data_IF_617551135436
#
_entry.id   IF_617551135436
#
_cell.length_a   1.000
_cell.length_b   1.000
_cell.length_c   1.000
_cell.angle_alpha   90.00
_cell.angle_beta   90.00
_cell.angle_gamma   90.00
#
_symmetry.space_group_name_H-M   'P 1'
#
loop_
_entity.id
_entity.type
_entity.pdbx_description
1 polymer ?
#
# COMPACT_ATOMS: atom_id res chain seq x y z
N UNK A 1 38.00 -60.37 -44.37
CA UNK A 1 36.53 -60.45 -44.30
C UNK A 1 36.31 -59.63 -42.56
N UNK A 2 36.44 -58.41 -42.55
CA UNK A 2 36.10 -57.44 -41.27
C UNK A 2 35.23 -56.46 -41.95
N UNK A 3 34.04 -56.54 -42.31
CA UNK A 3 33.10 -55.45 -42.66
C UNK A 3 32.24 -54.62 -41.32
N UNK A 4 31.40 -53.32 -42.41
CA UNK A 4 30.82 -52.70 -41.21
C UNK A 4 31.09 -51.65 -40.35
N UNK A 5 30.64 -50.50 -40.08
CA UNK A 5 29.65 -49.81 -40.70
C UNK A 5 29.76 -48.08 -40.28
N UNK A 6 30.03 -47.28 -41.41
CA UNK A 6 30.18 -45.74 -41.68
C UNK A 6 28.63 -45.51 -40.93
N UNK A 7 28.52 -44.94 -39.44
CA UNK A 7 26.94 -44.75 -38.98
C UNK A 7 27.48 -43.15 -39.78
N UNK A 8 26.34 -42.82 -40.88
CA UNK A 8 26.27 -41.30 -41.55
C UNK A 8 25.13 -40.79 -40.61
N UNK A 9 25.73 -39.87 -39.44
CA UNK A 9 24.18 -39.43 -38.92
C UNK A 9 23.80 -38.05 -40.35
N UNK A 10 22.50 -38.29 -40.35
CA UNK A 10 21.84 -37.43 -41.14
C UNK A 10 21.64 -36.28 -40.14
N UNK A 11 22.74 -34.98 -40.20
CA UNK A 11 22.00 -33.40 -39.59
C UNK A 11 20.66 -32.97 -40.34
N UNK A 12 19.70 -33.24 -39.79
CA UNK A 12 18.13 -32.65 -39.97
C UNK A 12 18.78 -31.66 -39.81
N UNK A 13 19.30 -30.62 -40.84
CA UNK A 13 19.13 -29.57 -40.83
C UNK A 13 17.82 -28.11 -40.76
N UNK A 14 17.12 -28.92 -39.78
CA UNK A 14 15.40 -28.07 -39.34
C UNK A 14 15.96 -26.82 -38.94
N UNK A 15 15.95 -25.67 -39.90
CA UNK A 15 15.92 -24.34 -39.42
C UNK A 15 14.54 -24.30 -38.84
N UNK A 16 14.97 -24.44 -37.23
CA UNK A 16 13.59 -23.52 -36.71
C UNK A 16 13.51 -22.01 -36.71
N UNK A 17 13.16 -21.42 -38.08
CA UNK A 17 12.67 -20.10 -38.14
C UNK A 17 11.94 -19.87 -37.45
N UNK A 18 12.29 -18.89 -35.81
CA UNK A 18 11.36 -18.43 -35.12
C UNK A 18 10.87 -17.23 -35.47
N UNK A 19 10.50 -16.99 -36.19
CA UNK A 19 9.29 -16.06 -36.85
C UNK A 19 9.40 -15.13 -35.50
N UNK A 20 10.42 -14.10 -35.43
CA UNK A 20 10.36 -13.16 -34.13
C UNK A 20 8.97 -12.09 -34.88
N UNK A 21 7.78 -12.37 -33.45
CA UNK A 21 7.01 -11.18 -34.02
C UNK A 21 7.27 -9.85 -34.62
N UNK A 22 6.95 -9.01 -35.56
CA UNK A 22 7.44 -8.11 -35.64
C UNK A 22 7.20 -6.91 -34.25
N UNK A 23 8.44 -6.42 -34.33
CA UNK A 23 8.53 -5.56 -33.37
C UNK A 23 7.56 -4.39 -33.74
N UNK A 24 6.76 -4.34 -32.63
CA UNK A 24 5.82 -3.14 -33.08
C UNK A 24 6.55 -2.11 -32.34
N UNK A 25 6.78 -0.86 -33.71
CA UNK A 25 7.46 0.59 -33.29
C UNK A 25 6.24 1.27 -32.97
N UNK A 26 5.85 1.43 -32.12
CA UNK A 26 5.17 2.76 -31.61
C UNK A 26 5.99 3.72 -31.86
N UNK A 27 5.12 4.13 -32.91
CA UNK A 27 5.54 5.82 -33.55
C UNK A 27 4.73 6.82 -33.09
N UNK A 28 5.17 7.77 -32.21
CA UNK A 28 4.17 8.93 -31.20
C UNK A 28 4.46 9.03 -30.21
N UNK A 29 4.45 10.45 -29.84
CA UNK A 29 4.52 10.56 -28.45
C UNK A 29 3.19 10.18 -27.47
N UNK A 30 1.69 10.08 -27.68
CA UNK A 30 0.76 9.54 -27.70
C UNK A 30 0.89 7.99 -27.46
N UNK A 31 1.49 7.49 -28.08
CA UNK A 31 1.33 6.06 -28.49
C UNK A 31 2.89 5.64 -27.17
N UNK A 32 3.54 6.23 -27.08
CA UNK A 32 4.78 6.02 -26.10
C UNK A 32 4.30 6.36 -24.69
N UNK A 33 3.37 7.75 -24.32
CA UNK A 33 3.18 7.80 -23.03
C UNK A 33 1.84 7.10 -22.51
N UNK A 34 0.59 6.91 -23.76
CA UNK A 34 -0.50 5.68 -23.30
C UNK A 34 0.46 4.14 -23.09
N UNK A 35 1.21 3.96 -23.84
CA UNK A 35 2.33 2.24 -24.04
C UNK A 35 2.53 2.34 -22.52
N UNK A 36 3.27 3.26 -22.36
CA UNK A 36 4.09 3.52 -21.31
C UNK A 36 3.37 3.16 -19.50
N UNK A 37 2.19 3.57 -19.66
CA UNK A 37 1.52 3.81 -18.65
C UNK A 37 0.58 2.21 -18.60
N UNK A 38 0.48 1.14 -19.61
CA UNK A 38 -0.02 0.63 -19.49
C UNK A 38 1.01 -0.74 -19.64
N UNK A 39 2.10 -0.46 -20.25
CA UNK A 39 3.06 -1.00 -19.83
C UNK A 39 3.30 -2.01 -18.09
N UNK A 40 4.02 -3.36 -18.45
CA UNK A 40 4.22 -3.91 -17.07
C UNK A 40 4.99 -3.29 -16.09
N UNK A 41 6.37 -2.35 -17.15
CA UNK A 41 6.92 -1.40 -16.32
C UNK A 41 6.32 -0.06 -15.95
N UNK A 42 5.48 0.67 -16.35
CA UNK A 42 4.85 1.66 -15.97
C UNK A 42 3.73 1.29 -15.12
N UNK A 43 3.07 0.40 -14.59
CA UNK A 43 2.25 -0.25 -13.60
C UNK A 43 2.99 -0.14 -12.04
N UNK A 44 4.55 -0.34 -12.75
CA UNK A 44 5.21 -0.69 -11.39
C UNK A 44 5.50 0.81 -10.92
N UNK A 45 5.72 1.37 -11.47
CA UNK A 45 6.42 2.60 -11.38
C UNK A 45 4.86 3.53 -10.65
N UNK A 46 4.14 3.66 -11.09
CA UNK A 46 2.43 3.80 -10.65
C UNK A 46 2.19 3.28 -9.40
N UNK A 47 1.99 1.94 -9.04
CA UNK A 47 2.01 1.35 -8.21
C UNK A 47 3.32 2.33 -6.78
N UNK A 48 4.71 2.02 -7.18
CA UNK A 48 5.38 2.72 -5.91
C UNK A 48 5.52 3.67 -5.67
N UNK A 49 5.05 4.78 -7.03
CA UNK A 49 5.08 6.57 -6.38
C UNK A 49 3.48 6.76 -5.81
N UNK A 50 2.87 5.70 -5.76
CA UNK A 50 1.54 5.96 -4.98
C UNK A 50 1.99 5.17 -3.73
N UNK A 51 2.02 4.05 -3.80
CA UNK A 51 2.80 3.75 -2.30
C UNK A 51 3.64 4.66 -1.46
N UNK A 52 4.46 5.18 -2.18
CA UNK A 52 5.27 5.93 -1.48
C UNK A 52 4.10 7.38 -0.65
N UNK A 53 3.68 7.62 -1.29
CA UNK A 53 2.65 8.81 -1.09
C UNK A 53 1.64 8.69 0.37
N UNK A 54 1.34 7.03 0.11
CA UNK A 54 0.47 6.87 0.69
C UNK A 54 0.60 6.14 2.21
N UNK A 55 2.36 5.81 2.40
CA UNK A 55 3.58 5.65 3.35
C UNK A 55 3.34 6.50 4.13
N UNK A 56 3.72 8.06 3.57
CA UNK A 56 3.88 9.39 4.22
C UNK A 56 2.71 9.93 4.40
N UNK A 57 1.64 9.51 4.26
CA UNK A 57 0.07 9.80 4.67
C UNK A 57 0.06 8.58 6.04
N UNK A 58 0.17 7.31 5.60
CA UNK A 58 0.00 6.78 7.22
C UNK A 58 0.88 7.33 8.54
N UNK A 59 2.27 7.88 8.02
CA UNK A 59 3.13 8.09 9.39
C UNK A 59 2.69 9.56 9.45
N UNK A 60 2.68 10.38 9.11
CA UNK A 60 1.81 11.52 9.18
C UNK A 60 -0.06 11.68 9.87
N UNK A 61 -0.61 10.76 9.58
CA UNK A 61 -1.62 10.85 10.29
C UNK A 61 -1.54 9.72 11.52
N UNK A 62 -0.44 8.88 11.98
CA UNK A 62 -0.40 8.45 13.02
C UNK A 62 0.25 9.39 13.71
N UNK A 63 1.50 10.39 13.14
CA UNK A 63 1.51 11.41 14.11
C UNK A 63 0.78 12.16 14.68
N UNK A 64 -0.66 12.81 13.88
CA UNK A 64 -1.55 13.40 14.15
C UNK A 64 -2.47 12.74 14.79
N UNK A 65 -2.67 11.26 15.06
CA UNK A 65 -3.27 10.92 15.75
C UNK A 65 -2.91 10.53 17.10
N UNK A 66 -1.62 10.71 17.54
CA UNK A 66 -1.03 10.59 18.89
C UNK A 66 -0.74 11.18 19.79
N UNK A 67 -1.20 12.82 19.05
CA UNK A 67 -1.52 13.72 19.83
C UNK A 67 -3.42 13.67 20.97
N UNK A 68 -4.07 12.77 20.63
CA UNK A 68 -4.85 12.11 21.59
C UNK A 68 -3.85 11.91 22.92
N UNK A 69 -2.82 11.43 23.21
CA UNK A 69 -1.87 11.25 24.15
C UNK A 69 -1.24 12.76 24.79
N UNK A 70 -1.17 13.83 24.18
CA UNK A 70 -0.73 14.92 24.64
C UNK A 70 -1.70 15.96 25.43
N UNK A 71 -2.63 15.49 25.67
CA UNK A 71 -3.94 16.25 26.88
C UNK A 71 -4.64 17.54 26.15
N UNK A 72 -4.74 18.37 27.29
CA UNK A 72 -5.54 19.48 26.93
C UNK A 72 -4.04 20.87 27.47
N UNK A 73 -4.44 21.96 26.39
CA UNK A 73 -3.47 23.40 26.58
C UNK A 73 -4.39 23.51 27.58
N UNK A 74 -3.83 25.45 28.13
CA UNK A 74 -4.35 25.84 29.41
C UNK A 74 -5.73 26.47 29.58
N UNK A 75 -6.35 25.93 28.48
CA UNK A 75 -7.61 27.13 28.11
C UNK A 75 -8.83 25.61 28.52
N UNK A 76 -8.40 24.38 28.42
CA UNK A 76 -8.92 22.99 28.50
C UNK A 76 -8.82 22.30 26.78
N UNK A 77 -8.37 22.95 25.56
CA UNK A 77 -8.76 22.79 24.70
C UNK A 77 -7.70 21.66 24.35
N UNK A 78 -8.34 20.17 23.51
CA UNK A 78 -7.38 19.13 23.52
C UNK A 78 -6.28 19.40 22.34
N UNK A 79 -5.23 18.55 22.35
CA UNK A 79 -4.67 19.19 21.44
C UNK A 79 -4.64 18.76 19.90
N UNK A 80 -5.52 17.52 20.24
CA UNK A 80 -5.23 16.97 18.86
C UNK A 80 -6.40 17.34 18.02
N UNK A 81 -7.44 18.00 19.13
CA UNK A 81 -8.16 18.88 18.34
C UNK A 81 -7.91 20.58 17.88
N UNK A 82 -6.97 21.32 18.74
CA UNK A 82 -5.90 22.48 18.07
C UNK A 82 -5.33 21.92 17.02
N UNK A 83 -4.80 20.97 16.47
CA UNK A 83 -3.67 20.07 15.39
C UNK A 83 -4.65 20.25 14.04
N UNK A 84 -6.16 19.95 14.22
CA UNK A 84 -7.06 19.33 13.73
C UNK A 84 -7.36 20.86 12.78
N UNK A 85 -7.40 22.23 13.73
CA UNK A 85 -7.25 23.28 12.83
C UNK A 85 -6.36 23.56 12.45
N UNK A 86 -4.93 23.90 13.16
CA UNK A 86 -4.06 24.19 12.48
C UNK A 86 -3.85 23.39 11.07
N UNK A 87 -4.38 21.89 10.86
CA UNK A 87 -4.08 21.59 9.32
C UNK A 87 -5.26 22.51 8.57
N UNK A 88 -6.41 22.73 8.97
CA UNK A 88 -7.23 23.41 8.39
C UNK A 88 -6.87 24.65 8.06
N UNK A 89 -6.39 25.73 8.51
CA UNK A 89 -4.86 26.68 8.39
C UNK A 89 -3.96 26.55 7.62
N UNK A 90 -3.66 25.54 7.09
CA UNK A 90 -2.46 25.00 6.79
C UNK A 90 -1.73 26.06 5.73
N UNK A 91 -2.62 26.73 4.83
CA UNK A 91 -2.58 27.81 3.95
C UNK A 91 -1.96 29.04 4.32
N UNK A 92 -2.44 29.19 5.47
CA UNK A 92 -1.82 30.80 6.32
C UNK A 92 -3.23 31.24 5.35
N UNK A 93 -2.66 33.25 5.37
CA UNK A 93 -2.88 34.17 4.66
C UNK A 93 -2.68 33.86 3.20
N UNK A 94 -2.38 32.81 2.71
CA UNK A 94 -1.84 32.26 1.26
C UNK A 94 -2.93 32.06 0.53
N UNK A 95 -3.98 30.94 1.06
CA UNK A 95 -4.99 30.25 0.54
C UNK A 95 -6.45 30.22 1.66
N UNK A 96 -7.15 30.13 0.89
CA UNK A 96 -9.04 29.81 2.03
C UNK A 96 -8.06 28.73 2.97
N UNK A 97 -8.85 28.62 3.80
CA UNK A 97 -9.36 27.61 5.30
C UNK A 97 -9.55 26.77 4.40
N UNK A 98 -8.65 25.07 4.80
CA UNK A 98 -9.22 23.88 4.08
C UNK A 98 -8.76 23.54 2.46
N UNK A 99 -8.33 24.33 1.70
CA UNK A 99 -7.89 24.50 -0.02
C UNK A 99 -7.15 22.87 0.47
N UNK A 100 -5.97 23.35 0.92
CA UNK A 100 -4.92 22.63 0.71
C UNK A 100 -4.78 21.39 1.69
N UNK A 101 -5.68 21.19 2.77
CA UNK A 101 -6.07 19.93 2.59
C UNK A 101 -7.34 19.27 1.95
N UNK A 102 -7.85 19.92 0.99
CA UNK A 102 -8.89 19.43 0.20
C UNK A 102 -8.08 18.97 -1.08
N UNK A 103 -7.07 19.64 -1.67
CA UNK A 103 -5.91 19.25 -2.41
C UNK A 103 -5.31 18.21 -1.94
N UNK A 104 -4.40 17.89 -0.62
CA UNK A 104 -4.04 16.82 -0.30
C UNK A 104 -4.68 15.22 -0.05
N UNK A 105 -6.21 15.45 -0.05
CA UNK A 105 -7.32 14.34 0.63
C UNK A 105 -7.44 13.88 -1.02
N UNK A 106 -7.68 14.79 -2.16
CA UNK A 106 -8.17 14.44 -3.66
C UNK A 106 -7.02 13.73 -4.18
N UNK A 107 -5.54 14.19 -3.93
CA UNK A 107 -4.38 13.33 -4.21
C UNK A 107 -4.39 11.94 -3.17
N UNK A 108 -5.06 12.09 -2.21
CA UNK A 108 -4.42 11.09 -1.51
C UNK A 108 -5.55 9.93 -2.15
N UNK A 109 -6.47 10.37 -2.60
CA UNK A 109 -7.84 9.43 -3.43
C UNK A 109 -7.19 8.79 -4.15
N UNK A 110 -7.06 9.73 -5.14
CA UNK A 110 -6.30 9.66 -6.17
C UNK A 110 -5.02 8.04 -6.48
N UNK A 111 -4.60 8.75 -5.47
CA UNK A 111 -3.28 8.05 -5.23
C UNK A 111 -3.59 6.46 -5.46
N UNK A 112 -4.49 6.36 -4.01
CA UNK A 112 -5.06 4.80 -3.16
C UNK A 112 -5.88 4.35 -4.50
N UNK A 113 -6.74 5.05 -5.53
CA UNK A 113 -7.17 4.47 -6.42
C UNK A 113 -6.45 3.73 -7.26
N UNK A 114 -5.05 4.86 -7.83
CA UNK A 114 -4.20 4.19 -8.84
C UNK A 114 -3.50 2.93 -8.57
N UNK A 115 -2.79 3.09 -7.11
CA UNK A 115 -2.72 2.11 -6.32
C UNK A 115 -3.25 0.62 -6.76
N UNK A 116 -4.55 0.36 -5.93
CA UNK A 116 -5.51 -0.55 -6.48
C UNK A 116 -5.26 -0.88 -7.82
N UNK A 117 -5.74 -0.08 -8.69
CA UNK A 117 -5.87 -0.81 -10.03
C UNK A 117 -4.48 -1.16 -10.65
N UNK A 118 -3.18 -0.49 -10.04
CA UNK A 118 -1.94 -0.93 -10.91
C UNK A 118 -1.68 -2.46 -10.51
N UNK A 119 -1.97 -2.64 -8.93
CA UNK A 119 -2.02 -3.76 -8.29
C UNK A 119 -3.16 -5.21 -8.62
N UNK A 120 -4.22 -4.39 -9.13
CA UNK A 120 -5.21 -5.29 -9.98
C UNK A 120 -4.48 -5.67 -10.88
N UNK A 121 -4.41 -5.15 -11.94
CA UNK A 121 -3.93 -5.14 -13.41
C UNK A 121 -3.10 -6.00 -13.63
N UNK A 122 -1.72 -5.54 -12.37
CA UNK A 122 -0.13 -6.50 -12.23
C UNK A 122 -0.59 -8.28 -11.70
N UNK A 123 -1.90 -8.03 -10.73
CA UNK A 123 -2.48 -9.55 -10.60
C UNK A 123 -2.81 -10.11 -11.73
N UNK A 124 -3.28 -9.72 -12.38
CA UNK A 124 -4.20 -9.94 -13.55
C UNK A 124 -3.03 -11.03 -14.25
N UNK A 125 -2.38 -9.90 -14.90
CA UNK A 125 -0.98 -10.20 -15.49
C UNK A 125 -0.28 -11.20 -15.36
N UNK A 126 0.13 -11.59 -14.09
CA UNK A 126 1.14 -12.39 -13.44
C UNK A 126 -0.12 -13.44 -13.62
N UNK A 127 -1.41 -13.59 -13.24
CA UNK A 127 -1.98 -14.74 -12.84
C UNK A 127 -2.25 -15.49 -14.40
N UNK A 128 -2.25 -14.64 -15.10
CA UNK A 128 -2.07 -14.53 -16.68
C UNK A 128 -1.18 -15.34 -17.33
N UNK A 129 -0.26 -14.72 -17.39
CA UNK A 129 1.93 -15.47 -17.16
C UNK A 129 1.59 -16.87 -16.71
N UNK A 130 0.96 -17.52 -15.39
CA UNK A 130 1.56 -18.29 -14.90
C UNK A 130 1.22 -19.58 -15.28
N UNK A 131 -0.39 -19.30 -16.10
CA UNK A 131 -0.83 -20.49 -16.89
C UNK A 131 -1.10 -21.70 -16.18
N UNK A 132 -1.31 -22.75 -16.21
CA UNK A 132 -1.77 -24.33 -15.66
C UNK A 132 -0.37 -24.65 -15.38
N UNK A 133 0.53 -23.92 -15.36
CA UNK A 133 2.18 -24.53 -15.17
C UNK A 133 2.40 -24.15 -13.79
N UNK A 134 2.16 -24.55 -12.52
CA UNK A 134 2.69 -24.27 -11.07
C UNK A 134 4.05 -24.23 -11.38
N UNK A 135 4.91 -23.19 -10.87
CA UNK A 135 5.98 -23.13 -10.82
C UNK A 135 7.23 -24.20 -9.77
N UNK A 136 7.48 -25.26 -10.82
CA UNK A 136 8.25 -26.07 -10.26
C UNK A 136 9.84 -26.08 -9.45
N UNK A 137 9.50 -24.79 -8.54
CA UNK A 137 10.66 -24.93 -7.62
C UNK A 137 10.11 -25.02 -5.82
N UNK A 138 10.53 -26.19 -5.70
CA UNK A 138 9.86 -26.89 -4.04
C UNK A 138 10.06 -25.73 -2.80
N UNK A 139 11.03 -25.20 -3.02
CA UNK A 139 11.36 -24.45 -1.59
C UNK A 139 11.07 -23.14 -1.25
N UNK A 140 11.39 -22.38 -2.04
CA UNK A 140 10.49 -20.66 -2.42
C UNK A 140 9.07 -20.66 -2.52
N UNK A 141 8.48 -21.42 -3.19
CA UNK A 141 7.29 -21.73 -3.39
C UNK A 141 6.27 -21.38 -2.50
N UNK A 142 6.29 -21.99 -0.97
CA UNK A 142 5.86 -21.99 -0.23
C UNK A 142 5.38 -20.31 0.58
N UNK A 143 6.57 -19.81 0.54
CA UNK A 143 7.16 -18.59 1.05
C UNK A 143 6.41 -17.59 0.36
N UNK A 144 6.36 -17.53 -1.38
CA UNK A 144 6.65 -16.13 -2.28
C UNK A 144 4.49 -16.90 -2.21
N UNK A 145 4.22 -17.64 -2.03
CA UNK A 145 2.56 -18.09 -1.70
C UNK A 145 1.94 -17.61 -0.88
N UNK A 146 2.47 -17.59 0.31
CA UNK A 146 2.42 -16.81 1.83
C UNK A 146 2.57 -15.20 1.71
N UNK A 147 3.37 -15.13 0.88
CA UNK A 147 3.77 -13.39 1.26
C UNK A 147 2.03 -12.82 -0.34
N UNK A 148 2.12 -13.75 -1.05
CA UNK A 148 1.52 -13.00 -2.42
C UNK A 148 -0.03 -12.81 -1.70
N UNK A 149 -0.69 -13.99 -0.99
CA UNK A 149 -2.04 -13.97 -0.18
C UNK A 149 -2.11 -13.04 1.08
N UNK A 150 -1.00 -12.75 1.76
CA UNK A 150 -1.24 -12.25 2.91
C UNK A 150 -1.31 -10.25 1.97
N UNK A 151 -0.93 -9.68 0.81
CA UNK A 151 -0.71 -9.41 0.52
C UNK A 151 -1.83 -8.92 -0.77
N UNK A 152 -2.56 -9.66 -0.88
CA UNK A 152 -3.69 -9.41 -1.53
C UNK A 152 -5.47 -9.69 -0.80
N UNK A 153 -5.44 -10.61 0.17
CA UNK A 153 -5.90 -10.07 1.50
C UNK A 153 -5.90 -9.29 2.59
N UNK A 154 -4.95 -9.35 2.53
CA UNK A 154 -4.11 -7.68 3.53
C UNK A 154 -5.04 -6.25 2.58
N UNK A 155 -4.63 -6.17 1.46
CA UNK A 155 -5.15 -5.27 0.89
C UNK A 155 -7.11 -5.17 0.81
N UNK A 156 -7.41 -6.21 0.12
CA UNK A 156 -9.08 -6.02 0.72
C UNK A 156 -9.71 -6.12 2.22
N UNK A 157 -8.85 -6.09 3.22
CA UNK A 157 -9.14 -6.18 4.58
C UNK A 157 -8.94 -4.28 4.94
N UNK A 158 -7.80 -4.07 4.37
CA UNK A 158 -7.02 -2.38 4.09
C UNK A 158 -8.68 -1.51 4.15
N UNK A 159 -8.83 -2.36 2.76
CA UNK A 159 -10.12 -1.55 1.44
C UNK A 159 -11.62 -1.12 2.49
N UNK A 160 -11.85 -2.23 3.06
CA UNK A 160 -13.06 -2.19 3.99
C UNK A 160 -13.03 -1.30 5.36
N UNK A 161 -11.76 -1.72 5.71
CA UNK A 161 -11.70 -1.18 6.39
C UNK A 161 -11.20 0.62 6.32
N UNK A 162 -11.03 1.10 5.37
CA UNK A 162 -10.79 2.18 5.05
C UNK A 162 -12.16 3.28 4.60
N UNK A 163 -13.07 2.34 4.01
CA UNK A 163 -14.58 2.29 3.58
C UNK A 163 -14.97 2.62 5.39
N UNK A 164 -14.93 2.38 6.05
CA UNK A 164 -15.27 2.29 7.61
C UNK A 164 -14.58 2.99 8.28
N UNK A 165 -13.63 3.43 8.31
CA UNK A 165 -12.64 4.01 9.15
C UNK A 165 -13.73 5.80 8.39
N UNK A 166 -13.33 5.74 7.13
CA UNK A 166 -13.94 7.21 6.87
C UNK A 166 -15.69 7.44 7.46
N UNK A 167 -16.35 6.38 7.14
CA UNK A 167 -17.86 6.45 7.62
C UNK A 167 -18.02 6.81 9.14
N UNK A 168 -17.27 6.15 9.89
CA UNK A 168 -16.85 6.06 11.03
C UNK A 168 -16.36 7.45 11.64
N UNK A 169 -15.08 7.75 11.51
CA UNK A 169 -14.64 9.05 11.97
C UNK A 169 -14.54 10.34 10.92
N UNK A 170 -14.84 10.11 10.26
CA UNK A 170 -14.62 11.55 9.18
C UNK A 170 -16.02 11.93 8.58
N UNK A 171 -16.91 11.20 8.25
CA UNK A 171 -18.27 11.17 8.06
C UNK A 171 -19.12 11.22 9.02
N UNK A 172 -19.02 10.17 10.34
CA UNK A 172 -20.21 10.11 11.36
C UNK A 172 -21.02 9.31 10.78
N UNK A 173 -21.26 8.24 9.99
CA UNK A 173 -22.27 7.68 9.30
C UNK A 173 -22.70 6.17 10.22
N UNK A 174 -21.44 5.91 10.57
CA UNK A 174 -21.60 4.82 11.80
C UNK A 174 -20.65 4.61 13.41
N UNK A 175 -20.62 6.36 13.49
CA UNK A 175 -20.51 6.88 14.96
C UNK A 175 -21.63 7.57 15.50
N UNK A 176 -22.53 6.79 16.68
CA UNK A 176 -23.51 7.77 16.70
C UNK A 176 -23.81 9.48 17.14
N UNK A 177 -22.42 9.67 17.96
CA UNK A 177 -22.17 10.54 18.93
C UNK A 177 -21.37 11.30 18.54
N UNK A 178 -21.40 11.25 17.16
CA UNK A 178 -20.21 11.87 16.03
C UNK A 178 -20.42 13.22 15.92
N UNK A 179 -19.54 14.41 16.71
CA UNK A 179 -19.24 15.65 16.28
C UNK A 179 -18.45 16.25 15.04
N UNK A 180 -18.99 17.21 14.15
CA UNK A 180 -17.56 17.71 13.45
C UNK A 180 -17.05 18.87 14.27
N UNK A 181 -15.65 18.19 13.88
CA UNK A 181 -14.38 19.26 14.70
C UNK A 181 -13.92 19.03 15.65
N UNK A 182 -15.07 17.64 16.77
CA UNK A 182 -14.38 17.26 17.79
C UNK A 182 -13.57 16.05 17.75
N UNK A 183 -12.25 16.30 17.20
CA UNK A 183 -11.43 14.38 16.69
C UNK A 183 -11.49 13.98 18.14
N UNK A 184 -11.08 14.57 19.44
CA UNK A 184 -11.26 13.73 20.56
C UNK A 184 -12.26 13.41 20.97
N UNK A 185 -12.83 13.88 21.02
CA UNK A 185 -14.36 13.17 21.51
C UNK A 185 -14.71 12.21 20.47
N UNK A 186 -14.79 12.14 19.06
CA UNK A 186 -15.30 11.21 18.05
C UNK A 186 -14.83 10.25 17.86
N UNK A 187 -13.03 10.18 18.57
CA UNK A 187 -12.03 9.08 18.68
C UNK A 187 -12.58 8.41 19.68
N UNK A 188 -12.91 8.86 20.95
CA UNK A 188 -13.45 8.43 22.38
C UNK A 188 -14.65 7.61 22.52
N UNK A 189 -15.95 8.35 21.41
CA UNK A 189 -17.15 7.51 21.19
C UNK A 189 -17.28 6.51 20.19
N UNK A 190 -16.38 6.64 19.30
CA UNK A 190 -16.52 5.33 18.38
C UNK A 190 -15.43 3.77 19.47
N UNK A 191 -14.07 4.39 19.58
CA UNK A 191 -13.39 3.15 20.36
C UNK A 191 -13.76 3.00 21.78
N UNK A 192 -14.48 3.47 22.33
CA UNK A 192 -15.02 2.90 23.57
C UNK A 192 -15.75 1.37 23.47
N UNK A 193 -16.65 1.44 21.97
CA UNK A 193 -17.75 0.08 21.73
C UNK A 193 -16.49 -0.68 21.28
N UNK A 194 -16.39 -1.69 22.32
CA UNK A 194 -15.11 -2.83 22.12
C UNK A 194 -15.13 -3.15 20.69
N UNK A 195 -16.16 -3.68 20.04
CA UNK A 195 -16.07 -4.46 18.70
C UNK A 195 -15.60 -3.68 17.36
N UNK A 196 -16.19 -1.87 17.48
CA UNK A 196 -14.98 -1.34 16.84
C UNK A 196 -13.72 -1.19 17.30
N UNK A 197 -13.22 -1.12 18.08
CA UNK A 197 -11.83 -1.04 18.66
C UNK A 197 -11.04 -2.77 18.23
N UNK A 198 -11.55 -3.62 18.16
CA UNK A 198 -11.27 -4.76 17.65
C UNK A 198 -11.29 -4.82 16.42
N UNK A 199 -12.20 -4.63 15.54
CA UNK A 199 -11.90 -4.03 14.11
C UNK A 199 -10.65 -3.23 13.26
N UNK A 200 -10.97 -2.32 14.52
CA UNK A 200 -9.15 -1.27 13.85
C UNK A 200 -8.02 -1.75 14.56
N UNK A 201 -8.24 -2.86 15.79
CA UNK A 201 -6.74 -2.98 16.02
C UNK A 201 -6.52 -4.47 14.43
N UNK A 202 -7.58 -5.55 14.73
CA UNK A 202 -7.33 -6.40 13.68
C UNK A 202 -6.85 -5.50 12.35
N UNK A 203 -7.50 -4.28 11.81
CA UNK A 203 -7.04 -3.55 10.15
C UNK A 203 -5.84 -3.38 10.22
N UNK A 204 -5.53 -2.67 11.82
CA UNK A 204 -3.90 -2.30 11.56
C UNK A 204 -3.13 -3.16 11.79
N UNK A 205 -3.08 -4.63 11.79
CA UNK A 205 -2.55 -5.69 12.03
C UNK A 205 -2.17 -6.03 10.34
N UNK A 206 -3.26 -5.71 9.86
CA UNK A 206 -3.07 -6.47 8.22
C UNK A 206 -2.44 -5.44 7.21
N UNK A 207 -2.83 -3.72 7.64
CA UNK A 207 -2.17 -2.50 7.67
C UNK A 207 -0.44 -2.75 7.64
N UNK A 208 0.18 -3.31 9.07
CA UNK A 208 1.55 -3.07 9.45
C UNK A 208 2.25 -4.41 8.21
N UNK A 209 1.64 -5.55 8.43
CA UNK A 209 1.68 -6.57 7.20
C UNK A 209 1.64 -6.07 5.58
N UNK A 210 1.18 -5.46 5.40
CA UNK A 210 0.79 -4.64 4.07
C UNK A 210 2.27 -4.03 3.54
N UNK A 211 2.32 -2.86 4.81
CA UNK A 211 3.10 -2.05 4.46
C UNK A 211 4.44 -2.94 4.76
N UNK A 212 5.13 -3.78 5.63
CA UNK A 212 6.26 -4.49 5.71
C UNK A 212 6.74 -5.42 4.05
N UNK A 213 5.69 -5.88 3.63
CA UNK A 213 5.87 -6.21 2.42
C UNK A 213 6.06 -5.15 0.93
N UNK A 214 4.76 -4.19 1.19
CA UNK A 214 4.84 -3.57 0.49
C UNK A 214 6.28 -2.61 0.59
N UNK A 215 6.74 -2.43 1.23
CA UNK A 215 8.39 -1.42 1.52
C UNK A 215 8.91 -2.33 0.77
N UNK A 216 9.39 -3.47 0.74
CA UNK A 216 10.16 -4.68 0.30
C UNK A 216 9.76 -4.72 -1.06
N UNK A 217 8.74 -4.79 -2.19
CA UNK A 217 8.46 -4.53 -2.93
C UNK A 217 8.79 -3.35 -3.95
N UNK A 218 8.58 -2.58 -3.06
CA UNK A 218 8.99 -1.00 -3.87
C UNK A 218 9.95 -0.87 -4.01
N UNK A 219 11.16 -1.46 -3.32
CA UNK A 219 12.92 -0.78 -3.48
C UNK A 219 13.14 -1.49 -4.34
N UNK A 220 12.45 -2.91 -5.09
CA UNK A 220 12.93 -3.51 -6.04
C UNK A 220 12.25 -3.22 -7.42
N UNK A 221 10.99 -2.71 -6.98
CA UNK A 221 10.17 -1.19 -8.53
C UNK A 221 11.24 -0.52 -8.71
N UNK A 222 11.66 -0.02 -8.11
CA UNK A 222 12.81 1.57 -8.36
C UNK A 222 13.44 0.69 -8.80
N UNK A 223 14.02 -0.38 -8.96
CA UNK A 223 15.84 -0.67 -9.48
C UNK A 223 16.74 -0.82 -8.19
N UNK A 224 15.99 -0.25 -6.96
CA UNK A 224 16.92 -0.31 -5.73
C UNK A 224 17.14 -1.66 -5.88
N UNK A 225 17.68 -2.88 -6.50
CA UNK A 225 17.53 -3.98 -6.27
C UNK A 225 18.94 -4.81 -5.59
N UNK A 226 20.38 -3.85 -5.38
CA UNK A 226 21.30 -4.56 -5.12
C UNK A 226 21.35 -4.99 -4.04
N UNK A 227 21.68 -6.32 -4.49
CA UNK A 227 21.62 -7.27 -2.66
C UNK A 227 22.50 -6.47 -1.66
N UNK A 228 23.60 -5.97 -1.85
CA UNK A 228 24.27 -4.99 -0.85
C UNK A 228 23.24 -4.44 0.53
N UNK A 229 22.26 -3.61 -0.28
CA UNK A 229 21.28 -3.02 0.58
C UNK A 229 20.04 -3.81 1.23
N UNK A 230 20.09 -4.83 1.33
CA UNK A 230 18.88 -5.62 1.57
C UNK A 230 18.87 -5.84 2.69
N UNK A 231 19.65 -5.73 3.84
CA UNK A 231 19.40 -5.92 5.03
C UNK A 231 18.99 -4.32 5.90
N UNK A 232 19.59 -3.32 4.95
CA UNK A 232 19.08 -2.28 5.72
C UNK A 232 17.82 -1.65 5.17
N UNK A 233 17.34 -2.64 3.75
CA UNK A 233 15.82 -2.40 3.16
C UNK A 233 15.15 -3.03 4.26
N UNK A 234 15.48 -4.16 4.38
CA UNK A 234 14.34 -5.39 5.57
C UNK A 234 14.27 -4.78 7.00
N UNK A 235 15.82 -3.78 7.05
CA UNK A 235 15.40 -2.89 8.91
C UNK A 235 14.76 -1.88 8.49
N UNK A 236 14.42 -1.56 7.57
CA UNK A 236 13.41 0.47 7.53
C UNK A 236 12.37 -0.52 7.27
N UNK A 237 11.91 -1.79 6.37
CA UNK A 237 10.49 -2.27 6.50
C UNK A 237 10.02 -2.28 7.73
N UNK A 238 10.71 -3.25 8.57
CA UNK A 238 10.35 -3.56 9.83
C UNK A 238 9.80 -2.75 10.50
N UNK A 239 10.91 -1.54 10.94
CA UNK A 239 10.63 -0.92 12.02
C UNK A 239 9.87 0.25 11.92
N UNK A 240 10.04 0.36 10.56
CA UNK A 240 8.27 1.76 9.56
C UNK A 240 7.15 0.77 9.85
N UNK A 241 6.93 -0.51 9.28
CA UNK A 241 5.73 -1.09 9.69
C UNK A 241 5.49 -1.87 11.22
N UNK A 242 6.23 -1.76 12.17
CA UNK A 242 6.49 -2.11 13.54
C UNK A 242 5.82 -0.92 14.74
N UNK A 243 6.52 0.91 14.34
CA UNK A 243 6.21 1.89 14.76
C UNK A 243 4.25 2.40 14.11
N UNK A 244 4.28 2.17 12.81
CA UNK A 244 3.08 2.28 12.20
C UNK A 244 2.02 1.49 13.32
N UNK A 245 2.58 0.15 13.25
CA UNK A 245 1.51 -1.59 14.32
C UNK A 245 1.18 -0.68 15.60
N UNK A 246 2.09 -0.40 16.34
CA UNK A 246 2.52 0.07 17.54
C UNK A 246 1.78 1.16 18.20
N UNK A 247 1.73 2.23 17.41
CA UNK A 247 1.52 3.24 17.62
C UNK A 247 -0.14 3.54 17.17
N UNK A 248 -0.43 3.15 16.64
CA UNK A 248 -2.15 2.90 16.34
C UNK A 248 -2.72 1.64 16.98
N UNK A 249 -2.09 0.78 17.13
CA UNK A 249 -2.64 -0.13 18.35
C UNK A 249 -3.11 0.77 19.93
N UNK A 250 -1.95 1.66 20.33
CA UNK A 250 -1.95 2.16 21.27
C UNK A 250 -3.20 2.64 21.57
N UNK A 251 -3.62 3.80 20.76
CA UNK A 251 -5.08 4.23 20.47
C UNK A 251 -6.26 3.53 21.45
N UNK A 252 -6.65 2.57 20.94
CA UNK A 252 -7.79 1.91 20.95
C UNK A 252 -7.61 0.86 22.47
N UNK A 253 -6.20 0.46 22.87
CA UNK A 253 -5.79 0.26 23.76
C UNK A 253 -6.19 1.02 25.02
N UNK A 254 -5.82 2.50 24.94
CA UNK A 254 -5.33 2.95 25.89
C UNK A 254 -6.41 3.47 26.49
N UNK A 255 -7.75 3.76 25.09
CA UNK A 255 -8.97 4.44 25.61
C UNK A 255 -9.90 2.93 25.55
N UNK A 256 -9.93 1.87 25.59
CA UNK A 256 -10.23 0.40 26.26
C UNK A 256 -9.55 0.73 27.53
N UNK A 257 -8.94 0.67 28.09
CA UNK A 257 -8.15 0.69 29.64
C UNK A 257 -8.58 2.08 29.91
N UNK A 258 -9.01 3.12 29.26
CA UNK A 258 -9.83 4.46 30.55
C UNK A 258 -8.58 5.22 30.77
N UNK A 259 -7.46 4.99 29.83
CA UNK A 259 -5.79 5.38 30.31
C UNK A 259 -6.13 7.14 29.45
N UNK A 260 -6.81 7.51 28.98
CA UNK A 260 -7.16 8.68 28.27
C UNK A 260 -8.66 9.10 27.62
#
# INVERSE_FOLDING_TARGET
MWGCQALQTTRDSRVTSTKRPPVQTRSGWRDWLGGFFTSSIGLKWIMAITGIGLLGYVAAHLFGNLKIFTGTDAAGEYYIDLYSEALWHLGGHLLPGGFLLTVLRIGLAAAFILHIWSAAVLTKRNRVAMGSTRYQASRNWAASNYASRTMRFGGIIILLFLLYHLADLTLGWANPDFHHGDVFDNMIASLSRWPVAVLYMVANVALAFHIYHGSWSLFQSLGSANPKYNSLRRGFATVFAAVILVGNLSIPIAILAGWV
#
